data_IF_210791890818
#
_entry.id   IF_210791890818
#
_cell.length_a   1.000
_cell.length_b   1.000
_cell.length_c   1.000
_cell.angle_alpha   90.00
_cell.angle_beta   90.00
_cell.angle_gamma   90.00
#
_symmetry.space_group_name_H-M   'P 1'
#
loop_
_entity.id
_entity.type
_entity.pdbx_description
1 polymer ?
#
# COMPACT_ATOMS: atom_id res chain seq x y z
N UNK A 1 8.54 -14.30 -14.65
CA UNK A 1 9.14 -15.40 -13.74
C UNK A 1 9.25 -15.31 -12.36
N UNK A 2 8.79 -15.97 -11.58
CA UNK A 2 9.06 -16.18 -10.59
C UNK A 2 10.36 -16.20 -9.91
N UNK A 3 11.18 -14.72 -9.06
CA UNK A 3 12.86 -15.80 -8.85
C UNK A 3 12.45 -16.98 -7.83
N UNK A 4 13.71 -17.84 -8.00
CA UNK A 4 13.49 -19.56 -7.72
C UNK A 4 13.62 -19.43 -6.21
N UNK A 5 14.63 -18.39 -5.77
CA UNK A 5 15.44 -18.37 -4.29
C UNK A 5 15.91 -16.96 -4.50
N UNK A 6 15.45 -15.92 -3.21
CA UNK A 6 16.81 -15.22 -3.00
C UNK A 6 17.89 -15.08 -2.46
N UNK A 7 19.09 -14.64 -2.52
CA UNK A 7 20.18 -14.57 -1.75
C UNK A 7 20.04 -14.08 -0.02
N UNK A 8 20.39 -14.55 0.94
CA UNK A 8 20.15 -14.24 2.58
C UNK A 8 20.21 -12.91 2.65
N UNK A 9 18.87 -12.50 3.52
CA UNK A 9 18.55 -11.14 3.27
C UNK A 9 18.00 -10.25 2.32
N UNK A 10 17.81 -10.68 0.88
CA UNK A 10 17.71 -9.99 -0.09
C UNK A 10 15.89 -10.43 -0.77
N UNK A 11 15.58 -9.21 -0.88
CA UNK A 11 14.31 -9.12 -1.71
C UNK A 11 14.66 -8.93 -3.15
N UNK A 12 14.24 -10.72 -3.94
CA UNK A 12 14.14 -10.64 -5.15
C UNK A 12 12.98 -10.25 -6.03
N UNK A 13 12.97 -9.55 -6.83
CA UNK A 13 11.98 -9.19 -7.74
C UNK A 13 12.18 -9.22 -9.19
N UNK A 14 11.52 -9.69 -9.72
CA UNK A 14 11.98 -10.19 -11.22
C UNK A 14 13.79 -10.82 -11.36
N UNK A 15 14.30 -9.68 -12.00
CA UNK A 15 15.69 -10.11 -12.23
C UNK A 15 16.26 -8.86 -10.97
N UNK A 16 15.61 -8.47 -10.21
CA UNK A 16 16.81 -7.34 -9.89
C UNK A 16 17.03 -7.77 -7.96
N UNK A 17 17.46 -7.77 -7.38
CA UNK A 17 17.81 -7.91 -6.05
C UNK A 17 18.08 -6.96 -4.98
N UNK A 18 17.52 -6.77 -3.80
CA UNK A 18 17.77 -5.36 -3.06
C UNK A 18 17.65 -6.40 -1.97
N UNK A 19 18.60 -5.31 -1.08
CA UNK A 19 18.84 -5.84 0.21
C UNK A 19 19.40 -4.13 1.38
N UNK A 20 18.16 -4.45 3.15
CA UNK A 20 18.66 -3.44 3.71
C UNK A 20 20.54 -2.94 3.81
N UNK A 21 20.38 -1.74 3.80
CA UNK A 21 22.31 -1.09 3.94
C UNK A 21 22.50 -0.65 3.03
N UNK A 22 21.96 -1.29 1.32
CA UNK A 22 22.86 -1.02 -0.04
C UNK A 22 22.63 0.79 -0.03
N UNK A 23 23.37 1.20 -0.50
CA UNK A 23 23.87 2.64 -1.06
C UNK A 23 22.87 3.02 -2.24
N UNK A 24 22.25 4.08 -2.44
CA UNK A 24 21.80 4.26 -3.36
C UNK A 24 22.37 4.07 -4.66
N UNK A 25 23.86 4.56 -4.53
CA UNK A 25 24.45 4.13 -6.14
C UNK A 25 24.82 2.37 -6.33
N UNK A 26 24.79 1.98 -4.64
CA UNK A 26 24.63 0.32 -5.42
C UNK A 26 23.16 -0.36 -5.68
N UNK A 27 22.10 0.40 -5.32
CA UNK A 27 20.67 0.06 -5.80
C UNK A 27 20.91 0.52 -7.58
N UNK A 28 21.15 1.86 -7.73
CA UNK A 28 20.94 2.33 -8.90
C UNK A 28 22.00 1.15 -10.08
N UNK A 29 23.25 0.82 -9.55
CA UNK A 29 23.71 -0.04 -10.30
C UNK A 29 23.30 -1.41 -10.37
N UNK A 30 22.80 -1.94 -9.55
CA UNK A 30 21.80 -2.86 -9.68
C UNK A 30 20.28 -3.02 -10.76
N UNK A 31 20.19 -1.80 -10.61
CA UNK A 31 18.84 -1.97 -11.29
C UNK A 31 19.03 -1.25 -12.66
N UNK A 32 20.11 -0.88 -12.49
CA UNK A 32 21.20 -0.54 -14.29
C UNK A 32 19.89 0.78 -15.05
N UNK A 33 19.26 1.43 -13.57
CA UNK A 33 18.92 2.22 -14.65
C UNK A 33 18.16 3.65 -13.33
N UNK A 34 18.33 4.79 -13.13
CA UNK A 34 17.69 5.62 -12.09
C UNK A 34 15.91 4.95 -11.59
N UNK A 35 15.60 5.64 -10.55
CA UNK A 35 14.54 5.40 -10.05
C UNK A 35 13.17 6.34 -11.47
N UNK A 36 12.50 5.50 -11.09
CA UNK A 36 11.23 6.00 -12.29
C UNK A 36 11.02 7.42 -11.22
N UNK A 37 10.90 7.25 -10.05
CA UNK A 37 10.30 8.20 -9.22
C UNK A 37 11.14 8.56 -7.62
N UNK A 38 11.06 9.52 -7.53
CA UNK A 38 11.86 9.92 -5.77
C UNK A 38 10.32 10.46 -5.35
N UNK A 39 10.98 10.48 -3.89
CA UNK A 39 9.81 11.24 -2.93
C UNK A 39 10.23 11.43 -1.82
N UNK A 40 9.72 12.09 -0.57
CA UNK A 40 9.50 11.66 0.72
C UNK A 40 8.74 11.42 1.76
N UNK A 41 8.69 10.11 2.49
CA UNK A 41 8.49 9.13 2.88
C UNK A 41 7.43 10.01 4.49
N UNK A 42 6.97 9.20 4.85
CA UNK A 42 6.68 10.10 6.51
C UNK A 42 7.51 10.07 7.59
N UNK A 43 8.25 9.62 7.23
CA UNK A 43 9.56 9.45 8.04
C UNK A 43 10.85 10.39 7.64
N UNK A 44 10.40 11.16 6.52
CA UNK A 44 11.28 11.88 6.12
C UNK A 44 12.35 11.50 5.49
N UNK A 45 12.32 10.37 4.85
CA UNK A 45 13.72 9.85 4.16
C UNK A 45 13.41 9.72 2.75
N UNK A 46 14.15 9.82 2.27
CA UNK A 46 14.09 9.85 0.18
C UNK A 46 13.77 8.68 0.21
N UNK A 47 12.43 8.57 -1.27
CA UNK A 47 11.89 7.06 -1.44
C UNK A 47 12.51 7.25 -2.65
N UNK A 48 12.82 5.88 -3.56
CA UNK A 48 12.49 5.58 -4.95
C UNK A 48 11.94 4.92 -5.42
N UNK A 49 10.64 4.80 -6.20
CA UNK A 49 10.51 3.94 -6.94
C UNK A 49 10.58 3.76 -8.05
N UNK A 50 10.57 2.15 -8.31
CA UNK A 50 11.11 1.59 -9.54
C UNK A 50 9.59 1.22 -10.08
N UNK A 51 9.30 1.44 -10.65
CA UNK A 51 7.84 0.64 -11.67
C UNK A 51 8.31 0.95 -13.29
N UNK A 52 9.20 0.07 -13.90
CA UNK A 52 9.43 0.28 -15.52
C UNK A 52 8.53 0.05 -16.01
N UNK A 53 8.48 0.77 -17.18
CA UNK A 53 7.52 0.63 -18.16
C UNK A 53 5.75 1.16 -17.67
N UNK A 54 5.97 1.42 -16.80
CA UNK A 54 4.52 1.75 -15.76
C UNK A 54 3.60 0.29 -15.56
N UNK A 55 3.79 -0.58 -15.88
CA UNK A 55 3.49 -1.75 -15.74
C UNK A 55 2.86 -2.15 -14.88
N UNK A 56 3.41 -1.94 -13.26
CA UNK A 56 3.09 -2.58 -11.76
C UNK A 56 3.82 -3.91 -11.64
N UNK A 57 4.45 -4.74 -13.02
CA UNK A 57 4.51 -5.75 -12.79
C UNK A 57 5.19 -5.79 -11.57
N UNK A 58 6.70 -5.27 -11.69
CA UNK A 58 7.71 -4.92 -10.70
C UNK A 58 7.85 -3.60 -9.75
N UNK A 59 6.80 -3.69 -9.57
CA UNK A 59 6.48 -2.18 -8.69
C UNK A 59 7.54 -2.51 -7.46
N UNK A 60 8.25 -1.80 -7.47
CA UNK A 60 9.04 -1.58 -5.78
C UNK A 60 9.52 -0.42 -5.59
N UNK A 61 8.95 0.10 -4.02
CA UNK A 61 9.56 1.15 -3.17
C UNK A 61 10.64 0.99 -2.39
N UNK A 62 11.62 1.55 -1.95
CA UNK A 62 12.56 1.98 -0.91
C UNK A 62 12.73 3.19 -0.39
N UNK A 63 12.74 3.06 1.25
CA UNK A 63 13.56 4.33 1.51
C UNK A 63 15.02 4.37 1.98
N UNK A 64 15.49 5.41 1.90
CA UNK A 64 16.93 6.13 2.22
C UNK A 64 16.98 7.11 3.78
N UNK A 65 18.06 6.46 4.67
CA UNK A 65 17.97 6.94 5.60
C UNK A 65 19.76 7.01 5.99
N UNK A 66 20.38 8.39 5.82
CA UNK A 66 21.61 8.42 5.72
C UNK A 66 22.66 7.61 4.66
N UNK A 67 22.03 7.55 3.32
CA UNK A 67 22.41 7.21 1.93
C UNK A 67 22.36 5.34 1.62
N UNK A 68 21.64 4.78 2.78
CA UNK A 68 21.27 3.26 2.94
C UNK A 68 19.99 3.41 3.23
N UNK A 69 19.51 1.80 2.88
CA UNK A 69 18.39 1.33 2.17
C UNK A 69 17.81 0.74 3.82
N UNK A 70 16.85 1.15 4.30
CA UNK A 70 16.50 0.93 5.55
C UNK A 70 15.11 0.40 6.07
N UNK A 71 14.09 0.94 4.29
CA UNK A 71 12.82 0.01 3.95
C UNK A 71 12.39 -0.30 2.78
N UNK A 72 11.97 -1.38 1.97
CA UNK A 72 11.62 -2.30 0.86
C UNK A 72 10.44 -2.60 1.01
N UNK A 73 9.90 -1.69 -0.07
CA UNK A 73 8.19 -2.35 -0.07
C UNK A 73 7.76 -2.89 -1.68
N UNK A 74 6.66 -3.78 -1.82
CA UNK A 74 6.69 -4.61 -2.84
C UNK A 74 5.40 -4.92 -2.78
N UNK A 75 4.67 -4.76 -4.19
CA UNK A 75 3.27 -5.39 -4.13
C UNK A 75 3.59 -6.21 -5.25
N UNK A 76 3.66 -7.76 -5.71
CA UNK A 76 4.06 -7.90 -6.75
C UNK A 76 3.69 -9.31 -7.07
N UNK A 77 3.33 -9.78 -8.08
CA UNK A 77 3.30 -11.74 -8.11
C UNK A 77 4.52 -12.51 -8.39
N UNK A 78 5.81 -11.44 -8.49
CA UNK A 78 7.02 -11.94 -8.91
C UNK A 78 7.97 -11.81 -7.83
N UNK A 79 7.78 -11.72 -6.45
CA UNK A 79 8.81 -11.18 -5.52
C UNK A 79 9.13 -12.38 -4.77
N UNK A 80 10.15 -12.42 -4.17
CA UNK A 80 11.01 -13.67 -3.09
C UNK A 80 12.01 -12.95 -2.32
N UNK A 81 11.37 -12.82 -1.00
CA UNK A 81 12.51 -12.55 0.11
C UNK A 81 13.07 -13.99 0.79
N UNK A 82 14.11 -13.25 0.46
CA UNK A 82 15.03 -15.12 0.98
C UNK A 82 14.46 -16.36 0.72
N UNK A 83 14.47 -17.33 1.31
CA UNK A 83 13.61 -18.52 1.17
C UNK A 83 12.39 -18.35 2.26
N UNK A 84 11.85 -17.07 2.79
CA UNK A 84 11.22 -17.02 4.06
C UNK A 84 9.88 -16.96 3.46
N UNK A 85 9.73 -15.70 2.42
CA UNK A 85 8.03 -15.14 1.73
C UNK A 85 8.33 -15.30 0.27
N UNK A 86 7.25 -15.27 -0.34
CA UNK A 86 7.08 -14.94 -1.73
C UNK A 86 5.79 -14.87 -2.10
N UNK A 87 5.68 -13.92 -2.93
CA UNK A 87 4.12 -13.70 -3.71
C UNK A 87 3.57 -15.46 -3.73
N UNK A 88 2.37 -14.96 -3.54
CA UNK A 88 1.39 -16.42 -3.37
C UNK A 88 1.35 -17.37 -2.20
N UNK A 89 2.09 -16.91 -1.47
CA UNK A 89 2.40 -17.93 -0.34
C UNK A 89 1.33 -17.48 0.38
N UNK A 90 0.65 -18.79 1.29
CA UNK A 90 -0.62 -18.71 1.77
C UNK A 90 0.04 -18.52 3.19
N UNK A 91 -1.30 -17.99 4.03
CA UNK A 91 -1.39 -17.49 5.50
C UNK A 91 -0.53 -18.94 6.38
N UNK A 92 -1.27 -19.98 6.13
CA UNK A 92 -0.87 -21.31 6.44
C UNK A 92 0.98 -21.51 6.28
N UNK A 93 1.51 -21.14 5.36
CA UNK A 93 2.76 -21.21 4.82
C UNK A 93 3.43 -20.56 5.61
N UNK A 94 3.18 -19.29 5.82
CA UNK A 94 3.66 -18.26 6.68
C UNK A 94 3.58 -18.40 8.26
N UNK A 95 2.64 -18.83 8.74
CA UNK A 95 2.37 -19.39 10.20
C UNK A 95 3.62 -20.97 10.11
N UNK A 96 3.57 -21.57 9.47
CA UNK A 96 4.48 -22.50 9.27
C UNK A 96 6.05 -22.35 9.08
N UNK A 97 6.36 -21.27 8.91
CA UNK A 97 7.98 -21.01 8.61
C UNK A 97 7.84 -19.87 9.94
N UNK A 98 6.88 -19.62 10.75
CA UNK A 98 7.16 -18.61 12.01
C UNK A 98 6.42 -17.04 12.03
N UNK A 99 5.66 -16.59 10.80
CA UNK A 99 5.30 -15.80 11.08
C UNK A 99 4.22 -16.15 11.91
N UNK A 100 3.78 -14.59 12.83
CA UNK A 100 2.72 -14.38 13.86
C UNK A 100 2.19 -13.31 13.07
N UNK A 101 0.95 -13.60 13.35
CA UNK A 101 -0.22 -12.83 13.10
C UNK A 101 -0.05 -10.76 13.42
N UNK A 102 0.02 -10.00 12.77
CA UNK A 102 0.23 -8.77 13.27
C UNK A 102 -1.60 -8.22 14.26
N UNK A 103 -1.79 -8.13 15.47
CA UNK A 103 -2.72 -7.68 16.08
C UNK A 103 -3.61 -6.55 15.67
N UNK A 104 -2.91 -5.38 15.34
CA UNK A 104 -3.47 -4.31 15.00
C UNK A 104 -3.95 -4.34 13.75
N UNK A 105 -4.09 -5.60 12.71
CA UNK A 105 -4.45 -6.19 11.55
C UNK A 105 -6.24 -6.73 11.97
N UNK A 106 -6.91 -6.33 11.38
CA UNK A 106 -8.31 -7.13 11.82
C UNK A 106 -8.53 -8.44 11.01
N UNK A 107 -8.79 -9.37 11.33
CA UNK A 107 -8.80 -10.25 10.24
C UNK A 107 -7.53 -11.02 9.49
N UNK A 108 -6.25 -11.02 10.33
CA UNK A 108 -4.75 -11.81 10.29
C UNK A 108 -4.92 -11.58 8.51
N UNK A 109 -4.83 -9.95 8.24
CA UNK A 109 -3.92 -9.58 6.91
C UNK A 109 -2.61 -9.29 6.62
N UNK A 110 -2.35 -9.14 8.16
CA UNK A 110 -0.66 -8.94 8.00
C UNK A 110 -0.03 -9.95 8.65
N UNK A 111 0.89 -10.74 8.84
CA UNK A 111 1.69 -11.29 9.44
C UNK A 111 3.31 -10.94 9.79
N UNK A 112 3.89 -11.18 10.73
CA UNK A 112 5.60 -10.36 10.47
C UNK A 112 5.84 -11.47 11.08
N UNK A 113 7.51 -11.49 10.58
CA UNK A 113 8.70 -12.22 11.24
C UNK A 113 9.67 -11.37 11.74
N UNK A 114 10.53 -11.57 13.00
CA UNK A 114 11.86 -11.09 13.06
C UNK A 114 13.04 -11.99 12.35
N UNK A 115 13.47 -11.70 11.57
CA UNK A 115 14.69 -11.88 10.82
C UNK A 115 16.09 -10.93 10.97
N UNK A 116 17.35 -11.63 11.93
CA UNK A 116 18.17 -10.96 11.93
C UNK A 116 18.32 -9.41 12.37
N UNK A 117 18.47 -8.05 11.85
CA UNK A 117 18.23 -6.91 11.97
C UNK A 117 17.04 -6.31 11.56
N UNK A 118 16.13 -7.27 11.04
CA UNK A 118 15.25 -6.67 10.20
C UNK A 118 13.42 -7.10 10.64
N UNK A 119 12.44 -6.71 9.89
CA UNK A 119 11.32 -7.07 10.36
C UNK A 119 10.55 -7.52 8.94
N UNK A 120 9.90 -8.87 9.00
CA UNK A 120 9.31 -8.64 7.65
C UNK A 120 7.92 -8.93 7.94
N UNK A 121 7.51 -7.92 7.34
CA UNK A 121 5.98 -7.81 7.49
C UNK A 121 5.15 -8.62 5.79
N UNK A 122 4.04 -9.57 6.19
CA UNK A 122 3.92 -10.49 4.27
C UNK A 122 2.50 -9.68 4.50
N UNK A 123 1.71 -9.21 3.51
CA UNK A 123 0.55 -9.38 3.43
C UNK A 123 -0.33 -9.98 2.54
N UNK A 124 -1.65 -10.82 3.06
CA UNK A 124 -2.48 -11.67 2.73
C UNK A 124 -3.76 -11.52 2.08
N UNK A 125 -3.52 -11.75 0.61
CA UNK A 125 -5.38 -11.79 0.17
C UNK A 125 -6.44 -12.71 0.73
N UNK A 126 -6.93 -12.28 1.82
CA UNK A 126 -8.10 -13.70 1.90
C UNK A 126 -9.45 -13.65 1.08
N UNK A 127 -9.67 -12.80 0.13
CA UNK A 127 -11.25 -12.68 -0.34
C UNK A 127 -11.10 -13.32 -1.43
N UNK A 128 -9.83 -13.71 -2.12
CA UNK A 128 -10.12 -14.43 -3.52
C UNK A 128 -9.18 -16.02 -3.08
N UNK A 129 -9.14 -16.55 -2.10
CA UNK A 129 -8.17 -17.26 -1.69
C UNK A 129 -6.80 -17.22 -2.28
N UNK A 130 -6.56 -15.74 -2.23
CA UNK A 130 -5.25 -15.17 -2.30
C UNK A 130 -4.05 -15.25 -1.60
N UNK A 131 -3.21 -15.37 -2.01
CA UNK A 131 -1.99 -15.21 -1.36
C UNK A 131 -1.23 -14.30 -0.94
N UNK A 132 0.04 -14.18 -0.34
CA UNK A 132 1.00 -12.96 -0.33
C UNK A 132 0.87 -12.54 -1.45
N UNK A 133 0.50 -10.86 -1.58
CA UNK A 133 0.32 -9.98 -2.13
C UNK A 133 1.50 -8.89 -2.56
N UNK A 134 2.18 -8.57 -0.75
CA UNK A 134 2.94 -7.93 -0.81
C UNK A 134 3.51 -7.94 0.26
N UNK A 135 5.07 -7.61 0.52
CA UNK A 135 5.56 -7.55 1.51
C UNK A 135 6.58 -6.15 1.61
N UNK A 136 6.69 -6.02 3.14
CA UNK A 136 7.69 -4.66 3.68
C UNK A 136 8.81 -5.18 4.42
N UNK A 137 9.62 -5.14 3.95
CA UNK A 137 11.21 -5.42 4.97
C UNK A 137 11.84 -3.63 5.58
N UNK A 138 11.92 -3.86 6.60
CA UNK A 138 12.37 -2.54 7.36
C UNK A 138 13.70 -3.01 8.35
N UNK A 139 14.44 -1.90 8.41
CA UNK A 139 15.36 -1.94 9.78
C UNK A 139 15.04 -1.94 11.04
N UNK A 140 15.02 -2.76 11.96
CA UNK A 140 13.94 -2.81 13.20
C UNK A 140 14.75 -1.64 14.08
N UNK A 141 15.63 -0.85 14.12
CA UNK A 141 15.82 0.51 14.39
C UNK A 141 15.25 1.55 14.40
N UNK A 142 14.25 1.26 13.37
CA UNK A 142 12.55 2.32 12.63
C UNK A 142 11.67 1.65 13.66
N UNK A 143 11.64 1.31 14.54
CA UNK A 143 10.61 0.27 15.39
C UNK A 143 11.45 0.04 17.31
N UNK A 144 10.43 0.38 17.48
CA UNK A 144 10.60 0.04 19.20
C UNK A 144 9.17 -0.65 19.69
N UNK A 145 8.30 -0.84 19.30
CA UNK A 145 6.97 -1.32 19.73
C UNK A 145 6.52 -2.66 18.80
N UNK A 146 5.55 -3.29 20.00
CA UNK A 146 4.88 -4.58 19.38
C UNK A 146 3.87 -4.66 17.61
N UNK A 147 3.53 -5.53 16.85
CA UNK A 147 3.37 -4.90 16.15
C UNK A 147 4.00 -4.23 15.17
N UNK A 148 5.30 -4.08 15.13
CA UNK A 148 6.40 -3.63 14.78
C UNK A 148 6.31 -2.96 13.31
N UNK A 149 5.77 -1.78 13.43
CA UNK A 149 5.52 -1.15 12.36
C UNK A 149 7.07 0.52 12.68
N UNK A 150 7.16 0.99 11.82
CA UNK A 150 7.84 2.28 11.82
C UNK A 150 6.91 3.73 12.83
N UNK A 151 7.91 3.99 14.03
CA UNK A 151 7.47 4.80 15.02
C UNK A 151 7.03 6.05 14.62
N UNK A 152 6.15 6.77 15.10
CA UNK A 152 6.06 7.91 15.02
C UNK A 152 6.64 9.18 15.14
N UNK A 153 7.58 8.76 16.12
CA UNK A 153 9.26 9.88 16.24
C UNK A 153 9.52 10.31 15.22
N UNK A 154 9.72 9.84 13.38
CA UNK A 154 10.03 9.83 12.58
C UNK A 154 9.12 10.05 11.82
N UNK A 155 7.96 10.27 11.81
CA UNK A 155 6.45 10.90 10.87
C UNK A 155 6.34 11.89 10.91
N UNK A 156 6.77 13.12 9.72
CA UNK A 156 6.46 14.24 9.52
C UNK A 156 5.40 14.32 8.17
N UNK A 157 4.63 15.70 8.27
CA UNK A 157 3.66 15.89 7.60
C UNK A 157 4.36 17.04 7.08
N UNK A 158 4.28 17.40 5.78
CA UNK A 158 4.97 18.23 4.88
C UNK A 158 3.58 17.64 3.45
N UNK A 159 3.30 18.60 2.68
CA UNK A 159 2.73 19.26 1.30
C UNK A 159 3.63 18.20 -0.09
N UNK A 160 4.83 17.75 0.45
CA UNK A 160 5.93 16.95 -0.24
C UNK A 160 5.14 15.43 0.09
N UNK A 161 5.42 14.82 1.56
CA UNK A 161 5.25 13.81 1.70
C UNK A 161 3.56 13.47 1.76
N UNK A 162 2.58 14.38 1.78
CA UNK A 162 1.34 14.19 0.99
C UNK A 162 0.73 13.56 -0.07
N UNK A 163 2.27 14.56 -1.18
CA UNK A 163 2.03 14.40 -2.34
C UNK A 163 2.62 12.97 -2.75
N UNK A 164 3.76 12.87 -2.27
CA UNK A 164 4.61 11.48 -2.39
C UNK A 164 4.11 10.10 -1.86
N UNK A 165 2.87 10.28 -0.74
CA UNK A 165 1.80 8.88 0.05
C UNK A 165 0.45 8.72 -1.21
N UNK A 166 0.29 9.82 -1.68
CA UNK A 166 -1.16 9.79 -2.65
C UNK A 166 -0.54 9.18 -3.80
N UNK A 167 0.48 8.98 -4.71
CA UNK A 167 1.03 8.83 -5.97
C UNK A 167 1.41 7.05 -5.53
N UNK A 168 1.84 6.97 -4.26
CA UNK A 168 2.32 5.83 -3.54
C UNK A 168 1.09 4.68 -3.57
N UNK A 169 -0.13 5.08 -2.55
CA UNK A 169 -1.42 5.05 -3.03
C UNK A 169 -2.19 4.67 -4.07
N UNK A 170 -1.80 5.24 -5.08
CA UNK A 170 -2.54 4.93 -6.28
C UNK A 170 -1.73 3.55 -6.86
N UNK A 171 -0.31 4.02 -6.68
CA UNK A 171 0.71 2.78 -7.32
C UNK A 171 0.22 1.44 -6.49
N UNK A 172 -0.28 1.27 -5.33
CA UNK A 172 -0.44 0.36 -4.59
C UNK A 172 -1.84 -0.19 -4.98
N UNK A 173 -3.00 0.30 -5.53
CA UNK A 173 -3.54 -0.17 -6.24
C UNK A 173 -4.06 -0.56 -7.34
N UNK A 174 -2.89 -0.09 -8.62
CA UNK A 174 -2.49 -0.65 -9.60
C UNK A 174 -1.57 -1.68 -9.25
N UNK A 175 -0.71 -1.95 -8.68
CA UNK A 175 0.59 -3.01 -8.45
C UNK A 175 -0.78 -4.39 -8.21
N UNK A 176 -1.25 -4.08 -7.17
CA UNK A 176 -2.51 -5.05 -6.49
C UNK A 176 -3.46 -5.21 -7.71
N UNK A 177 -3.85 -4.59 -8.84
CA UNK A 177 -4.62 -5.31 -9.78
C UNK A 177 -3.58 -5.71 -10.49
N UNK A 178 -2.71 -5.54 -11.09
CA UNK A 178 -1.71 -6.07 -11.79
C UNK A 178 -1.79 -7.71 -11.33
N UNK A 179 -1.13 -7.66 -9.69
CA UNK A 179 -1.32 -8.69 -9.13
C UNK A 179 -2.37 -9.68 -9.31
N UNK A 180 -3.49 -9.36 -9.43
CA UNK A 180 -4.84 -10.15 -9.96
C UNK A 180 -4.97 -9.98 -11.12
N UNK A 181 -4.06 -9.44 -11.77
CA UNK A 181 -4.31 -9.63 -13.97
C UNK A 181 -5.18 -8.93 -14.38
N UNK A 182 -5.18 -7.87 -13.92
CA UNK A 182 -6.17 -6.84 -14.32
C UNK A 182 -4.74 -5.55 -14.91
N UNK A 183 -5.44 -4.96 -15.67
CA UNK A 183 -5.01 -3.80 -16.41
C UNK A 183 -4.91 -2.53 -15.11
N UNK A 184 -3.97 -1.71 -14.62
CA UNK A 184 -3.86 -0.89 -14.06
C UNK A 184 -4.55 0.61 -14.40
N UNK A 185 -5.37 0.97 -13.72
CA UNK A 185 -6.19 2.49 -13.51
C UNK A 185 -5.28 3.77 -14.12
N UNK A 186 -5.64 4.99 -14.19
CA UNK A 186 -5.52 5.88 -14.64
C UNK A 186 -5.14 6.41 -13.51
N UNK A 187 -3.89 7.14 -12.99
CA UNK A 187 -4.03 7.81 -11.44
C UNK A 187 -4.24 9.27 -11.54
N UNK A 188 -5.37 9.71 -11.15
CA UNK A 188 -6.01 11.50 -11.29
C UNK A 188 -5.39 12.27 -10.10
N UNK A 189 -5.53 13.01 -10.00
CA UNK A 189 -4.69 13.98 -8.94
C UNK A 189 -5.99 14.75 -8.37
N UNK A 190 -6.66 14.19 -7.73
CA UNK A 190 -8.22 15.38 -7.08
C UNK A 190 -7.86 15.56 -6.15
N UNK A 191 -8.45 17.28 -6.19
CA UNK A 191 -8.59 18.06 -4.72
C UNK A 191 -9.26 17.70 -3.87
N UNK A 192 -10.24 16.99 -4.46
CA UNK A 192 -11.63 16.31 -3.48
C UNK A 192 -11.13 15.38 -2.33
N UNK A 193 -10.24 14.35 -2.80
CA UNK A 193 -9.98 13.33 -1.88
C UNK A 193 -8.87 13.76 -1.34
N UNK A 194 -7.94 14.66 -1.36
CA UNK A 194 -7.10 15.48 -0.31
C UNK A 194 -7.76 16.48 0.64
N UNK A 195 -8.88 17.21 0.46
CA UNK A 195 -9.50 17.80 1.19
C UNK A 195 -10.05 16.91 1.94
N UNK A 196 -10.71 15.51 1.79
CA UNK A 196 -11.49 15.28 2.98
C UNK A 196 -10.52 14.02 3.73
N UNK A 197 -9.03 13.34 2.96
CA UNK A 197 -8.29 13.10 4.05
C UNK A 197 -7.37 14.58 4.94
N UNK A 198 -7.26 15.49 4.83
CA UNK A 198 -7.16 16.61 5.39
C UNK A 198 -8.02 16.75 6.95
N UNK A 199 -9.32 16.71 6.53
CA UNK A 199 -10.61 17.32 7.04
C UNK A 199 -10.92 15.96 8.50
N UNK A 200 -10.68 14.39 7.69
CA UNK A 200 -10.49 13.49 8.45
C UNK A 200 -8.98 13.62 9.51
N UNK A 201 -8.16 14.01 9.37
CA UNK A 201 -7.12 14.29 9.67
C UNK A 201 -7.57 15.05 11.25
N UNK A 202 -7.52 16.40 10.48
CA UNK A 202 -7.74 17.48 11.65
C UNK A 202 -8.76 17.26 12.96
N UNK A 203 -10.00 16.19 12.52
CA UNK A 203 -11.00 15.88 13.55
C UNK A 203 -10.42 14.57 13.91
N UNK A 204 -9.63 13.82 13.90
CA UNK A 204 -8.63 12.57 14.31
C UNK A 204 -9.85 11.44 14.11
N UNK A 205 -10.66 11.32 12.96
CA UNK A 205 -11.98 10.33 12.91
C UNK A 205 -11.43 10.04 11.32
N UNK A 206 -11.79 9.03 11.04
CA UNK A 206 -12.32 8.35 10.07
C UNK A 206 -14.12 8.70 9.54
N UNK A 207 -14.13 9.34 8.35
CA UNK A 207 -15.88 10.00 7.95
C UNK A 207 -15.73 9.85 6.76
N UNK A 208 -16.75 9.82 6.34
CA UNK A 208 -17.05 9.77 5.09
C UNK A 208 -17.97 10.99 4.73
N UNK A 209 -18.45 12.00 5.61
CA UNK A 209 -18.80 13.04 5.32
C UNK A 209 -17.90 14.38 5.27
N UNK A 210 -17.66 15.50 4.49
CA UNK A 210 -16.92 16.58 4.43
C UNK A 210 -17.64 17.27 5.90
N UNK A 211 -16.83 18.11 6.25
CA UNK A 211 -17.31 19.30 6.62
C UNK A 211 -18.31 19.87 6.93
N UNK A 212 -19.30 19.84 5.41
CA UNK A 212 -20.60 20.22 5.19
C UNK A 212 -21.34 19.49 5.23
N UNK A 213 -21.38 18.19 5.62
CA UNK A 213 -21.83 17.16 5.71
C UNK A 213 -22.22 16.13 4.00
N UNK A 214 -21.31 17.06 3.43
CA UNK A 214 -21.60 16.28 2.04
C UNK A 214 -20.63 15.09 1.91
N UNK A 215 -21.89 13.75 0.98
CA UNK A 215 -21.55 12.91 0.57
C UNK A 215 -19.99 12.62 -0.45
N UNK A 216 -19.75 11.45 -0.56
CA UNK A 216 -18.35 11.31 -1.50
C UNK A 216 -19.05 12.16 -3.12
N UNK A 217 -20.00 11.27 -3.46
CA UNK A 217 -20.89 11.41 -4.52
C UNK A 217 -21.49 12.62 -4.70
N UNK A 218 -21.46 13.66 -3.84
CA UNK A 218 -22.21 15.08 -3.76
C UNK A 218 -20.96 15.78 -3.72
N UNK A 219 -19.42 15.59 -3.20
CA UNK A 219 -18.58 16.48 -3.85
C UNK A 219 -17.87 16.03 -5.17
N UNK A 220 -17.68 14.76 -5.84
CA UNK A 220 -17.40 14.07 -6.76
C UNK A 220 -18.23 14.83 -7.93
N UNK A 221 -19.29 14.91 -8.20
CA UNK A 221 -19.96 15.49 -8.89
C UNK A 221 -20.05 16.50 -9.81
N UNK A 222 -19.14 17.48 -8.67
CA UNK A 222 -18.64 18.79 -9.44
C UNK A 222 -17.40 18.97 -9.98
N UNK A 223 -16.38 17.78 -10.15
CA UNK A 223 -14.75 17.69 -10.34
C UNK A 223 -14.84 16.40 -11.37
N UNK A 224 -16.18 15.43 -11.29
CA UNK A 224 -15.38 14.02 -12.40
C UNK A 224 -16.65 13.80 -12.90
N UNK A 225 -18.25 14.24 -12.37
CA UNK A 225 -18.91 13.66 -12.61
C UNK A 225 -19.71 12.70 -11.84
N UNK A 226 -19.04 11.44 -11.54
CA UNK A 226 -19.45 10.43 -10.79
C UNK A 226 -18.31 9.40 -10.34
N UNK A 227 -18.51 9.60 -8.98
CA UNK A 227 -18.28 8.56 -8.34
C UNK A 227 -18.88 7.24 -7.81
N UNK A 228 -17.87 6.14 -7.95
CA UNK A 228 -18.57 4.89 -7.85
C UNK A 228 -18.40 4.37 -6.27
N UNK A 229 -17.34 4.53 -5.37
CA UNK A 229 -17.02 3.84 -4.55
C UNK A 229 -16.00 4.98 -4.05
N UNK A 230 -15.94 5.47 -2.57
CA UNK A 230 -15.10 6.07 -2.02
C UNK A 230 -14.98 5.00 -0.43
N UNK A 231 -13.57 5.25 -0.30
CA UNK A 231 -12.89 4.20 1.23
C UNK A 231 -12.33 5.54 1.75
N UNK A 232 -12.45 5.39 2.80
CA UNK A 232 -11.42 6.06 4.16
C UNK A 232 -11.07 4.91 4.95
N UNK A 233 -9.61 5.39 4.97
CA UNK A 233 -8.76 4.22 6.18
C UNK A 233 -8.08 5.23 6.86
N UNK A 234 -7.31 4.76 8.25
CA UNK A 234 -6.29 5.19 9.28
C UNK A 234 -5.13 3.81 9.44
N UNK A 235 -3.86 4.64 9.48
CA UNK A 235 -3.03 3.59 9.17
C UNK A 235 -1.89 4.21 9.55
N UNK A 236 -0.47 3.90 10.21
CA UNK A 236 0.90 4.22 10.58
C UNK A 236 1.42 4.45 9.59
N UNK A 237 1.56 3.57 7.91
CA UNK A 237 1.79 3.50 6.66
C UNK A 237 0.90 3.25 5.37
N UNK A 238 1.40 3.51 4.39
CA UNK A 238 0.70 3.01 2.91
C UNK A 238 0.57 1.63 3.21
N UNK A 239 1.35 0.91 3.34
CA UNK A 239 1.50 -0.58 3.16
C UNK A 239 0.14 -0.92 4.05
N UNK A 240 0.44 -0.26 5.48
CA UNK A 240 -0.89 -0.26 6.68
C UNK A 240 -2.13 -0.44 6.04
N UNK A 241 -2.20 0.99 5.66
CA UNK A 241 -3.15 1.20 5.47
C UNK A 241 -4.38 0.86 4.11
N UNK A 242 -3.18 0.40 3.11
CA UNK A 242 -3.47 -0.25 1.79
C UNK A 242 -3.88 -1.92 1.91
N UNK A 243 -3.66 -2.25 3.07
CA UNK A 243 -3.49 -3.85 3.72
C UNK A 243 -5.23 -4.12 4.07
N UNK A 244 -5.62 -2.76 4.90
CA UNK A 244 -6.98 -2.73 5.64
C UNK A 244 -7.45 -2.36 4.51
N UNK A 245 -7.41 -1.73 3.45
CA UNK A 245 -8.43 -1.82 2.39
C UNK A 245 -8.40 -3.03 1.51
N UNK A 246 -7.54 -3.64 1.40
CA UNK A 246 -7.77 -5.37 0.93
C UNK A 246 -8.37 -5.95 1.56
N UNK A 247 -8.20 -6.13 2.98
CA UNK A 247 -8.79 -6.90 3.73
C UNK A 247 -10.40 -6.22 4.26
N UNK A 248 -10.72 -4.48 4.27
CA UNK A 248 -12.01 -4.51 4.46
C UNK A 248 -13.11 -4.88 4.25
N UNK A 249 -13.59 -5.96 5.16
CA UNK A 249 -14.99 -6.43 4.83
C UNK A 249 -16.11 -5.77 4.87
N UNK A 250 -17.00 -5.94 3.88
CA UNK A 250 -18.54 -5.36 4.35
C UNK A 250 -19.05 -5.63 5.34
N UNK A 251 -19.11 -4.80 6.89
CA UNK A 251 -19.89 -4.80 7.77
C UNK A 251 -20.70 -5.10 8.48
N UNK A 252 -21.59 -4.29 6.98
CA UNK A 252 -22.59 -4.55 7.32
C UNK A 252 -23.44 -5.51 6.54
N UNK A 253 -22.75 -6.58 5.57
CA UNK A 253 -23.44 -8.04 5.18
C UNK A 253 -22.66 -8.66 6.00
N UNK A 254 -23.57 -9.77 7.00
CA UNK A 254 -23.17 -10.82 7.14
C UNK A 254 -21.96 -11.58 6.40
N UNK A 255 -20.34 -11.82 6.69
CA UNK A 255 -19.79 -12.07 6.34
C UNK A 255 -19.37 -13.72 5.84
N UNK A 256 -20.88 -14.62 6.71
CA UNK A 256 -21.44 -16.01 6.16
C UNK A 256 -21.79 -15.97 4.78
N UNK A 257 -21.74 -14.80 3.72
CA UNK A 257 -22.22 -14.70 2.57
C UNK A 257 -21.45 -15.05 1.37
N UNK A 258 -20.05 -14.88 1.63
CA UNK A 258 -18.90 -15.11 0.66
C UNK A 258 -18.82 -14.15 -0.11
N UNK A 259 -19.03 -12.81 0.36
CA UNK A 259 -19.53 -12.07 -0.48
C UNK A 259 -18.10 -10.34 -0.39
N UNK A 260 -17.36 -10.21 -1.41
CA UNK A 260 -16.18 -9.59 -1.18
C UNK A 260 -17.01 -7.91 -0.79
N UNK A 261 -15.81 -7.66 -0.37
CA UNK A 261 -16.27 -6.15 0.05
C UNK A 261 -16.41 -5.37 -1.17
N UNK A 262 -16.98 -4.22 -0.92
CA UNK A 262 -17.16 -3.46 -1.97
C UNK A 262 -16.02 -2.30 -2.92
N UNK A 263 -15.20 -2.41 -2.10
CA UNK A 263 -14.37 -1.45 -2.61
C UNK A 263 -13.24 -3.08 -3.40
N UNK A 264 -13.13 -4.02 -2.61
CA UNK A 264 -12.20 -4.76 -3.13
C UNK A 264 -12.90 -4.85 -4.59
N UNK A 265 -14.54 -5.30 -4.56
CA UNK A 265 -15.19 -5.66 -5.80
C UNK A 265 -14.64 -4.52 -6.95
N UNK A 266 -15.05 -3.32 -6.48
CA UNK A 266 -14.35 -1.95 -7.35
C UNK A 266 -13.07 -2.18 -7.77
N UNK A 267 -12.40 -1.90 -7.40
CA UNK A 267 -10.66 -2.42 -7.32
C UNK A 267 -9.77 -3.41 -8.23
N UNK A 268 -10.98 -4.50 -8.39
CA UNK A 268 -10.44 -5.82 -9.16
C UNK A 268 -11.40 -5.79 -10.18
N UNK A 269 -12.27 -4.65 -10.20
CA UNK A 269 -13.22 -4.54 -11.57
C UNK A 269 -13.08 -3.86 -12.82
N UNK A 270 -13.16 -4.85 -13.85
CA UNK A 270 -13.10 -4.74 -15.70
C UNK A 270 -13.69 -3.50 -16.36
N UNK A 271 -14.85 -3.78 -15.62
CA UNK A 271 -16.06 -3.22 -16.15
C UNK A 271 -16.67 -2.39 -15.15
N UNK A 272 -17.42 -1.25 -15.27
CA UNK A 272 -17.89 -0.50 -14.11
C UNK A 272 -18.73 -1.22 -13.81
N UNK A 273 -19.75 -0.52 -12.33
CA UNK A 273 -20.46 -1.48 -11.66
C UNK A 273 -22.09 -1.84 -12.48
N UNK A 274 -22.31 -1.10 -13.65
CA UNK A 274 -23.25 -1.30 -15.05
C UNK A 274 -23.22 -2.26 -15.67
N UNK A 275 -22.05 -2.64 -15.75
CA UNK A 275 -21.50 -3.96 -17.01
C UNK A 275 -21.76 -2.76 -18.22
N UNK A 276 -21.36 -1.65 -17.97
CA UNK A 276 -20.54 -1.24 -19.58
C UNK A 276 -19.07 -1.11 -19.01
N UNK A 277 -18.17 -1.05 -20.23
CA UNK A 277 -16.69 -0.81 -20.32
C UNK A 277 -16.82 0.98 -19.95
N UNK A 278 -15.93 0.95 -18.64
CA UNK A 278 -15.97 2.79 -17.85
C UNK A 278 -14.51 2.55 -17.90
N UNK A 279 -13.94 3.70 -18.69
CA UNK A 279 -12.78 3.86 -18.18
C UNK A 279 -12.25 4.46 -16.31
N UNK A 280 -11.83 3.91 -15.83
CA UNK A 280 -11.85 3.40 -14.52
C UNK A 280 -10.70 4.03 -13.93
N UNK A 281 -10.63 5.02 -12.92
CA UNK A 281 -9.63 6.00 -12.52
C UNK A 281 -9.52 5.79 -11.09
N UNK A 282 -8.53 5.88 -10.79
CA UNK A 282 -8.15 6.02 -9.27
C UNK A 282 -7.80 7.58 -8.86
N UNK A 283 -8.04 8.17 -7.57
CA UNK A 283 -7.44 8.98 -6.70
C UNK A 283 -7.81 8.87 -5.79
N UNK A 284 -6.34 9.63 -4.86
CA UNK A 284 -6.12 9.47 -3.27
C UNK A 284 -5.89 10.72 -2.66
N UNK A 285 -6.27 10.85 -1.52
CA UNK A 285 -5.79 11.80 -0.58
C UNK A 285 -5.06 11.14 0.58
N UNK A 286 -4.09 11.65 1.22
CA UNK A 286 -3.49 11.31 1.94
C UNK A 286 -2.97 12.68 3.17
N UNK A 287 -3.24 12.50 4.94
CA UNK A 287 -2.92 13.48 5.53
C UNK A 287 -2.86 12.79 6.76
N UNK A 288 -1.90 13.41 7.92
CA UNK A 288 -1.46 13.40 9.12
C UNK A 288 -1.93 13.96 9.59
N UNK A 289 -2.42 13.38 11.50
CA UNK A 289 -2.43 13.98 12.41
C UNK A 289 -1.44 14.07 13.74
N UNK A 290 -1.36 15.09 13.28
CA UNK A 290 0.13 15.80 13.68
C UNK A 290 -0.30 15.90 15.40
N UNK A 291 -1.85 16.23 15.88
CA UNK A 291 -1.93 16.25 17.03
C UNK A 291 -1.81 14.55 17.91
N UNK A 292 -2.38 14.03 17.28
CA UNK A 292 -1.99 12.56 17.71
C UNK A 292 -0.76 11.81 17.67
N UNK A 293 -0.26 12.10 16.66
CA UNK A 293 1.05 11.70 15.95
C UNK A 293 1.23 10.00 15.52
N UNK A 294 -0.42 9.34 15.40
CA UNK A 294 -0.22 8.30 15.26
C UNK A 294 -0.95 7.33 14.18
N UNK A 295 -1.76 8.23 13.98
CA UNK A 295 -2.49 7.60 12.42
C UNK A 295 -2.17 8.58 11.36
N UNK A 296 -2.32 8.38 10.02
CA UNK A 296 -2.14 8.63 8.66
C UNK A 296 -3.80 8.20 8.13
N UNK A 297 -4.53 9.27 7.96
CA UNK A 297 -5.65 9.40 7.37
C UNK A 297 -5.61 8.96 5.58
N UNK A 298 -6.13 8.11 5.09
CA UNK A 298 -6.56 8.28 3.35
C UNK A 298 -7.50 8.24 2.74
N UNK A 299 -8.00 8.54 1.89
CA UNK A 299 -8.88 8.26 1.06
C UNK A 299 -8.62 7.90 -0.13
N UNK A 300 -9.28 6.65 -0.78
CA UNK A 300 -9.37 6.27 -1.94
C UNK A 300 -10.56 6.28 -2.71
N UNK A 301 -10.56 6.92 -4.28
CA UNK A 301 -12.04 7.22 -4.79
C UNK A 301 -11.68 6.79 -6.14
N UNK A 302 -12.43 5.92 -6.81
CA UNK A 302 -12.59 5.06 -7.27
C UNK A 302 -13.89 5.42 -8.71
N UNK A 303 -13.55 5.82 -9.88
CA UNK A 303 -14.38 6.68 -10.33
C UNK A 303 -14.30 6.29 -11.59
N UNK A 304 -14.90 6.79 -13.18
CA UNK A 304 -14.92 6.40 -14.58
C UNK A 304 -16.20 7.47 -15.05
N UNK A 305 -15.72 7.65 -16.17
CA UNK A 305 -16.23 8.34 -17.17
C UNK A 305 -16.77 7.64 -18.65
#
# INVERSE_FOLDING_TARGET
IKPASAAADTLAIGTFAVTLGMTKAQVQSGMGAAPDRTGTSPQGFESYVYNPSNDYVNYLEMQFKDDKVVEISTISAYFCYDSLVSSGDTAKTLQGRGFKTMSRFAYEAGYQYEKGNAYVNAFVDHQQNGGVYGVQVFDKKLNSKLDKLIIPKYCTYTSDVAKTMRVEMGDFVNAFRVFKGKEPMKVEASGTAQTQAEYMASIGKNTTSDQNGRTYDERFTDEYGKCYMQTEFAGDSCEDAFSFVVFAVDTTKNTASGQLSNIYQYMIAEDGPDGGTVDMHVCCGFAYNTTTKLYTFGVIDLFGF
#
